data_IF_507433499811
#
_entry.id   IF_507433499811
#
_cell.length_a   1.000
_cell.length_b   1.000
_cell.length_c   1.000
_cell.angle_alpha   90.00
_cell.angle_beta   90.00
_cell.angle_gamma   90.00
#
_symmetry.space_group_name_H-M   'P 1'
#
loop_
_entity.id
_entity.type
_entity.pdbx_description
1 polymer ?
#
# COMPACT_ATOMS: atom_id res chain seq x y z
N UNK A 1 5.40 9.52 -0.94
CA UNK A 1 5.67 10.10 0.84
C UNK A 1 6.96 9.73 1.00
N UNK A 2 7.63 10.66 2.43
CA UNK A 2 8.94 10.42 2.78
C UNK A 2 8.79 10.87 4.07
N UNK A 3 9.36 10.02 4.80
CA UNK A 3 9.61 10.34 6.51
C UNK A 3 10.93 10.15 7.20
N UNK A 4 11.28 10.59 7.61
CA UNK A 4 12.81 10.21 8.27
C UNK A 4 12.92 9.43 9.13
N UNK A 5 13.72 8.23 9.40
CA UNK A 5 13.34 7.20 10.84
C UNK A 5 14.16 7.65 11.80
N UNK A 6 13.69 8.05 12.67
CA UNK A 6 13.86 8.53 13.96
C UNK A 6 14.16 7.35 15.20
N UNK A 7 14.88 7.74 16.37
CA UNK A 7 14.95 6.71 17.38
C UNK A 7 13.43 6.09 17.86
N UNK A 8 12.51 6.67 17.89
CA UNK A 8 11.25 6.65 18.57
C UNK A 8 11.04 5.73 17.53
N UNK A 9 10.65 5.52 16.41
CA UNK A 9 10.80 4.15 15.68
C UNK A 9 10.97 3.12 15.39
N UNK A 10 12.10 2.71 16.45
CA UNK A 10 13.28 1.82 16.55
C UNK A 10 11.99 0.23 17.25
N UNK A 11 12.64 -0.63 17.03
CA UNK A 11 12.14 -1.89 17.91
C UNK A 11 13.24 -2.46 18.85
N UNK A 12 13.41 -3.36 18.91
CA UNK A 12 14.40 -3.90 20.51
C UNK A 12 15.46 -4.04 19.44
N UNK A 13 15.50 -4.25 18.54
CA UNK A 13 16.89 -4.49 17.76
C UNK A 13 17.44 -3.63 17.47
N UNK A 14 16.91 -2.32 17.42
CA UNK A 14 17.60 -0.84 17.14
C UNK A 14 17.24 -1.04 15.14
N UNK A 15 16.58 -1.37 14.91
CA UNK A 15 15.98 -0.98 13.34
C UNK A 15 14.63 -0.12 13.69
N UNK A 16 14.19 0.10 12.48
CA UNK A 16 12.86 0.77 12.13
C UNK A 16 12.07 -0.49 12.77
N UNK A 17 11.15 -0.13 13.47
CA UNK A 17 9.67 -1.55 13.61
C UNK A 17 9.15 -1.53 12.57
N UNK A 18 8.80 -3.02 12.31
CA UNK A 18 7.68 -2.94 10.78
C UNK A 18 6.57 -2.65 10.96
N UNK A 19 5.90 -2.25 12.59
CA UNK A 19 4.43 -2.00 12.13
C UNK A 19 4.85 0.10 12.15
N UNK A 20 5.68 0.30 12.41
CA UNK A 20 6.01 1.93 11.51
C UNK A 20 5.85 1.68 10.13
N UNK A 21 6.80 0.89 9.63
CA UNK A 21 6.58 0.87 7.65
C UNK A 21 5.03 0.42 7.59
N UNK A 22 4.37 -0.27 7.96
CA UNK A 22 3.38 -0.65 7.67
C UNK A 22 2.13 0.55 7.70
N UNK A 23 2.38 1.25 8.80
CA UNK A 23 1.48 2.54 9.22
C UNK A 23 1.71 3.17 8.02
N UNK A 24 2.79 3.50 7.64
CA UNK A 24 2.95 4.76 6.34
C UNK A 24 2.58 4.32 5.30
N UNK A 25 2.84 3.14 5.10
CA UNK A 25 2.13 2.45 3.70
C UNK A 25 0.39 2.93 3.76
N UNK A 26 0.06 2.28 5.06
CA UNK A 26 -1.39 2.68 5.10
C UNK A 26 -1.69 4.31 4.42
N UNK A 27 -1.16 4.78 5.64
CA UNK A 27 -1.49 6.33 5.31
C UNK A 27 -1.03 6.80 3.86
N UNK A 28 0.07 6.40 3.44
CA UNK A 28 0.06 6.71 1.86
C UNK A 28 -1.09 6.23 0.46
N UNK A 29 -1.20 5.00 1.09
CA UNK A 29 -2.36 4.51 0.55
C UNK A 29 -3.60 4.29 0.21
N UNK A 30 -4.26 5.45 1.79
CA UNK A 30 -5.34 5.59 1.99
C UNK A 30 -5.66 7.08 1.33
N UNK A 31 -4.47 8.00 1.52
CA UNK A 31 -4.30 9.32 0.45
C UNK A 31 -4.17 8.77 -0.81
N UNK A 32 -4.32 7.73 -1.41
CA UNK A 32 -4.42 7.21 -2.84
C UNK A 32 -5.45 7.18 -3.08
N UNK A 33 -6.38 6.18 -2.96
CA UNK A 33 -7.29 5.70 -2.88
C UNK A 33 -8.59 6.60 -2.31
N UNK A 34 -8.63 7.76 -1.57
CA UNK A 34 -9.52 8.48 -0.77
C UNK A 34 -9.47 9.59 -2.67
N UNK A 35 -8.20 10.21 -2.81
CA UNK A 35 -8.15 10.84 -3.86
C UNK A 35 -9.06 10.41 -5.12
N UNK A 36 -9.07 9.21 -5.50
CA UNK A 36 -9.39 8.62 -6.70
C UNK A 36 -11.08 8.49 -6.44
N UNK A 37 -11.19 7.78 -5.39
CA UNK A 37 -12.81 7.75 -4.86
C UNK A 37 -13.53 8.97 -4.46
N UNK A 38 -12.81 10.27 -4.19
CA UNK A 38 -13.08 11.30 -3.53
C UNK A 38 -14.33 11.26 -2.46
N UNK A 39 -13.76 10.26 -1.66
CA UNK A 39 -14.58 10.17 -0.48
C UNK A 39 -13.98 9.29 0.18
N UNK A 40 -14.29 9.30 1.96
CA UNK A 40 -13.30 8.18 2.93
C UNK A 40 -13.33 7.11 2.22
N UNK A 41 -12.05 6.18 2.39
CA UNK A 41 -11.46 4.78 1.96
C UNK A 41 -11.00 4.73 3.41
N UNK A 42 -11.83 3.07 3.40
CA UNK A 42 -10.84 2.10 4.65
C UNK A 42 -10.42 1.13 4.33
N UNK A 43 -9.13 0.97 5.20
CA UNK A 43 -8.30 -0.52 4.77
C UNK A 43 -9.01 -1.41 5.23
N UNK A 44 -9.61 -2.69 3.74
CA UNK A 44 -10.30 -3.86 4.07
C UNK A 44 -9.16 -4.93 4.48
N UNK A 45 -7.87 -4.53 3.83
CA UNK A 45 -6.75 -6.03 3.79
C UNK A 45 -5.90 -5.46 3.13
N UNK A 46 -4.42 -6.01 3.95
CA UNK A 46 -3.13 -6.35 3.97
C UNK A 46 -2.64 -7.47 3.42
N UNK A 47 -2.22 -7.28 1.77
CA UNK A 47 -2.28 -8.63 1.39
C UNK A 47 -0.53 -8.71 0.86
N UNK A 48 0.41 -9.81 0.84
CA UNK A 48 1.50 -9.95 0.29
C UNK A 48 2.63 -9.36 0.82
N UNK A 49 2.56 -8.49 2.03
CA UNK A 49 3.53 -8.16 2.87
C UNK A 49 5.21 -9.03 3.07
N UNK A 50 6.41 -8.40 2.05
CA UNK A 50 7.31 -8.92 2.61
C UNK A 50 8.48 -8.19 2.74
N UNK A 51 8.99 -8.50 3.74
CA UNK A 51 10.12 -7.62 4.16
C UNK A 51 11.51 -7.80 3.87
N UNK A 52 11.80 -7.31 2.78
CA UNK A 52 13.42 -8.24 2.26
C UNK A 52 14.55 -7.67 2.77
N UNK A 53 14.58 -6.39 3.64
CA UNK A 53 15.89 -6.09 4.09
C UNK A 53 15.57 -5.29 5.38
N UNK A 54 16.33 -4.73 6.50
CA UNK A 54 15.73 -4.05 7.52
C UNK A 54 16.23 -2.94 7.23
N UNK A 55 15.31 -1.85 7.89
CA UNK A 55 15.16 -0.65 7.70
C UNK A 55 16.03 0.28 8.72
N UNK A 56 17.42 0.75 8.31
CA UNK A 56 18.38 1.21 9.57
C UNK A 56 17.50 2.81 10.36
N UNK A 57 17.87 2.91 11.50
CA UNK A 57 17.93 4.17 11.96
C UNK A 57 18.54 5.71 11.07
N UNK A 58 18.28 6.57 10.90
CA UNK A 58 18.99 7.55 10.15
C UNK A 58 18.61 7.39 8.87
N UNK A 59 17.70 6.62 8.37
CA UNK A 59 17.52 6.49 6.66
C UNK A 59 15.99 7.54 6.68
N UNK A 60 15.89 7.89 4.97
CA UNK A 60 14.96 8.50 4.63
C UNK A 60 13.88 7.24 3.93
N UNK A 61 13.08 7.08 4.58
CA UNK A 61 11.93 6.46 4.14
C UNK A 61 11.09 6.93 3.14
N UNK A 62 11.23 6.04 2.16
CA UNK A 62 10.58 6.43 0.75
C UNK A 62 9.42 5.72 0.27
N UNK A 63 8.00 6.02 0.72
CA UNK A 63 6.75 5.17 0.62
C UNK A 63 6.31 5.68 -1.03
N UNK A 64 6.41 4.88 -1.92
CA UNK A 64 6.16 5.20 -3.63
C UNK A 64 4.38 4.14 -3.93
N UNK A 65 3.34 4.81 -3.51
CA UNK A 65 1.87 3.87 -4.62
C UNK A 65 1.45 4.51 -5.33
N UNK A 66 0.78 3.84 -5.71
CA UNK A 66 -0.12 3.56 -7.23
C UNK A 66 -1.03 2.48 -7.33
N UNK A 67 -2.06 2.48 -7.76
CA UNK A 67 -3.39 2.11 -8.11
C UNK A 67 -3.11 1.15 -9.29
N UNK A 68 -3.49 0.01 -8.85
CA UNK A 68 -3.30 -1.51 -9.38
C UNK A 68 -4.76 -2.31 -10.18
N UNK A 69 -5.53 -2.13 -9.36
CA UNK A 69 -6.78 -2.55 -9.89
C UNK A 69 -7.87 -1.82 -8.93
N UNK A 70 -9.00 -1.92 -9.27
CA UNK A 70 -10.57 -1.39 -8.95
C UNK A 70 -11.00 -2.20 -9.26
N UNK A 71 -12.31 -2.57 -8.30
CA UNK A 71 -13.71 -3.22 -8.45
C UNK A 71 -14.73 -2.06 -8.34
N UNK A 72 -16.26 -2.69 -8.13
CA UNK A 72 -16.96 -2.09 -8.08
C UNK A 72 -17.35 -1.03 -7.37
N UNK A 73 -16.23 -1.62 -5.71
CA UNK A 73 -16.41 -0.69 -4.69
C UNK A 73 -15.27 -0.48 -4.06
N UNK A 74 -14.43 -1.35 -4.16
CA UNK A 74 -12.60 -1.32 -3.76
C UNK A 74 -11.77 -0.88 -4.88
N UNK A 75 -10.63 -0.73 -3.67
CA UNK A 75 -9.37 -0.14 -4.50
C UNK A 75 -8.02 -0.93 -4.34
N UNK A 76 -7.43 -1.26 -4.89
CA UNK A 76 -5.89 -1.63 -4.87
C UNK A 76 -5.55 -0.91 -5.09
N UNK A 77 -3.95 -1.04 -3.90
CA UNK A 77 -2.96 0.01 -3.67
C UNK A 77 -1.88 -0.92 -3.94
N UNK A 78 -0.54 -0.71 -4.76
CA UNK A 78 0.46 -1.35 -4.59
C UNK A 78 1.03 -0.34 -4.13
N UNK A 79 2.01 -0.36 -2.70
CA UNK A 79 3.21 0.49 -1.73
C UNK A 79 4.32 -0.22 -1.99
N UNK A 80 5.90 0.63 -2.40
CA UNK A 80 6.79 0.06 -2.36
C UNK A 80 7.35 1.22 -1.54
N UNK A 81 8.43 0.27 -0.96
CA UNK A 81 9.20 1.09 0.02
C UNK A 81 10.31 0.76 0.29
N UNK A 82 11.29 2.37 -0.59
CA UNK A 82 13.15 2.25 -0.14
C UNK A 82 13.62 2.79 1.26
N UNK A 83 14.52 2.83 1.33
CA UNK A 83 15.39 3.29 2.07
C UNK A 83 16.78 3.90 1.52
N UNK A 84 16.58 5.50 1.82
CA UNK A 84 18.21 6.34 1.27
C UNK A 84 18.86 6.80 2.39
N UNK A 85 19.98 6.46 2.23
CA UNK A 85 21.17 6.71 2.78
C UNK A 85 21.75 8.17 2.15
N UNK A 86 21.18 9.30 3.22
CA UNK A 86 21.20 10.35 2.98
C UNK A 86 22.75 10.74 2.62
N UNK A 87 23.87 10.56 2.91
CA UNK A 87 25.03 10.54 3.00
C UNK A 87 25.60 10.13 1.80
N UNK A 88 25.20 9.03 1.40
CA UNK A 88 25.79 8.46 -0.16
C UNK A 88 24.54 8.60 -1.53
N UNK A 89 23.39 8.64 -0.88
CA UNK A 89 22.38 8.53 -1.60
C UNK A 89 21.42 7.26 -2.49
N UNK A 90 22.52 6.10 -1.84
CA UNK A 90 21.89 5.21 -1.92
C UNK A 90 20.86 4.71 -1.29
N UNK A 91 19.90 3.85 -2.30
CA UNK A 91 18.43 3.42 -2.11
C UNK A 91 18.45 2.30 -1.97
N UNK A 92 17.73 1.56 -0.93
CA UNK A 92 17.67 0.43 -0.69
C UNK A 92 16.14 -0.38 -0.71
N UNK A 93 15.85 -0.99 -2.19
CA UNK A 93 13.80 -1.43 -1.83
C UNK A 93 13.96 -2.30 -0.24
N UNK A 94 13.14 -2.35 0.49
CA UNK A 94 13.20 -2.90 1.77
C UNK A 94 11.86 -3.42 1.49
N UNK A 95 10.42 -3.23 1.12
CA UNK A 95 9.67 -3.79 1.12
C UNK A 95 8.47 -3.34 0.08
N UNK A 96 7.58 -4.54 -0.25
CA UNK A 96 6.40 -3.82 -1.14
C UNK A 96 5.39 -4.50 -0.12
N UNK A 97 4.12 -3.96 -0.60
CA UNK A 97 2.89 -4.48 -0.05
C UNK A 97 1.55 -4.22 -1.29
N UNK A 98 0.47 -4.76 -1.04
CA UNK A 98 -1.10 -4.58 -1.83
C UNK A 98 -1.82 -4.22 -0.73
N UNK A 99 -1.96 -2.60 -0.57
CA UNK A 99 -3.54 -2.70 0.63
C UNK A 99 -4.89 -2.58 -0.66
N UNK A 100 -5.82 -3.07 0.14
CA UNK A 100 -7.36 -2.63 -0.35
C UNK A 100 -8.09 -2.08 0.83
N UNK A 101 -8.48 -1.38 -0.20
CA UNK A 101 -9.34 -0.23 0.60
C UNK A 101 -10.84 -0.36 -0.28
N UNK A 102 -12.27 0.22 0.61
CA UNK A 102 -13.33 0.49 0.50
C UNK A 102 -13.67 1.68 0.42
N UNK A 103 -14.34 2.49 -0.70
CA UNK A 103 -14.74 3.62 -0.33
C UNK A 103 -15.94 3.35 0.58
N UNK A 104 -16.58 4.58 1.14
CA UNK A 104 -17.85 4.88 1.47
C UNK A 104 -18.46 6.30 1.63
N UNK A 105 -19.54 5.62 1.57
CA UNK A 105 -20.59 6.93 1.38
C UNK A 105 -20.94 7.77 2.37
N UNK A 106 -21.61 8.67 2.63
CA UNK A 106 -21.96 9.49 3.87
C UNK A 106 -22.17 8.56 4.87
N UNK A 107 -23.19 7.38 4.90
CA UNK A 107 -23.63 6.69 6.08
C UNK A 107 -22.68 5.30 6.35
N UNK A 108 -21.04 5.48 6.02
CA UNK A 108 -19.86 4.91 6.01
C UNK A 108 -20.40 3.32 5.23
N UNK A 109 -21.28 3.07 4.45
CA UNK A 109 -21.38 2.02 3.85
C UNK A 109 -20.79 2.14 2.41
N UNK A 110 -20.59 1.20 1.96
CA UNK A 110 -19.83 0.73 0.74
C UNK A 110 -20.14 1.51 -0.58
N UNK A 111 -19.52 2.27 -1.61
CA UNK A 111 -20.13 2.32 -2.36
C UNK A 111 -18.99 2.36 -3.92
N UNK A 112 -19.91 3.19 -4.88
CA UNK A 112 -19.18 2.67 -6.12
C UNK A 112 -18.13 3.58 -6.56
N UNK A 113 -16.87 3.11 -6.61
CA UNK A 113 -15.74 3.89 -7.55
C UNK A 113 -15.49 4.18 -8.88
N UNK A 114 -14.81 5.50 -9.53
CA UNK A 114 -14.83 5.49 -10.66
C UNK A 114 -13.36 4.29 -11.44
N UNK A 115 -13.76 4.13 -12.83
CA UNK A 115 -13.05 3.20 -13.33
C UNK A 115 -11.59 3.86 -13.08
N UNK A 116 -10.71 2.80 -13.08
CA UNK A 116 -9.40 3.32 -13.29
C UNK A 116 -9.13 2.55 -15.08
N UNK A 117 -8.51 4.38 -15.05
CA UNK A 117 -8.30 5.06 -17.15
C UNK A 117 -6.45 3.73 -16.94
N UNK A 118 -7.04 3.24 -18.07
CA UNK A 118 -5.49 1.97 -18.02
C UNK A 118 -4.54 2.86 -19.54
N UNK A 119 -3.76 3.73 -19.42
CA UNK A 119 -2.83 4.37 -20.28
C UNK A 119 -1.81 3.33 -21.41
N UNK A 120 -1.69 2.43 -20.79
CA UNK A 120 -0.56 2.19 -21.43
C UNK A 120 -0.59 0.37 -21.25
N UNK A 121 0.25 -0.60 -21.58
CA UNK A 121 0.45 -1.85 -21.25
C UNK A 121 0.66 -2.40 -20.32
N UNK A 122 1.69 -1.45 -19.50
CA UNK A 122 1.70 -2.08 -18.26
C UNK A 122 1.22 -1.71 -17.08
N UNK A 123 0.17 -0.99 -17.07
CA UNK A 123 -0.91 -0.50 -16.20
C UNK A 123 -1.83 -1.52 -16.68
N UNK A 124 -2.25 -2.38 -17.91
CA UNK A 124 -3.37 -2.96 -18.33
C UNK A 124 -3.04 -4.69 -17.64
N UNK A 125 -1.58 -4.68 -17.93
CA UNK A 125 -1.07 -6.00 -17.20
C UNK A 125 -0.98 -5.81 -15.88
N UNK A 126 -0.52 -4.94 -14.82
CA UNK A 126 -0.86 -4.55 -13.56
C UNK A 126 -2.22 -4.92 -13.10
N UNK A 127 -3.20 -4.01 -14.07
CA UNK A 127 -4.99 -4.10 -13.80
C UNK A 127 -5.02 -5.76 -13.39
N UNK A 128 -4.42 -6.49 -14.73
CA UNK A 128 -4.85 -7.49 -14.54
C UNK A 128 -4.38 -9.07 -13.78
N UNK A 129 -2.80 -8.65 -13.46
CA UNK A 129 -2.90 -9.17 -12.03
C UNK A 129 -3.85 -8.68 -10.90
N UNK A 130 -3.90 -8.05 -10.50
CA UNK A 130 -4.70 -7.70 -9.79
C UNK A 130 -6.15 -7.66 -9.69
N UNK A 131 -6.53 -8.39 -10.54
CA UNK A 131 -8.12 -9.13 -11.14
C UNK A 131 -7.87 -10.41 -10.40
N UNK A 132 -6.59 -11.08 -10.40
CA UNK A 132 -6.73 -12.35 -10.17
C UNK A 132 -5.92 -12.26 -8.40
N UNK A 133 -5.42 -11.45 -8.22
CA UNK A 133 -4.91 -11.05 -6.80
C UNK A 133 -6.47 -11.08 -5.81
N UNK A 134 -7.58 -10.36 -5.89
CA UNK A 134 -8.64 -10.29 -6.19
C UNK A 134 -9.32 -11.30 -5.88
N UNK A 135 -9.62 -12.55 -7.00
CA UNK A 135 -10.09 -13.37 -7.04
C UNK A 135 -9.86 -14.64 -5.94
N UNK A 136 -8.13 -14.54 -5.63
CA UNK A 136 -7.81 -15.06 -4.93
C UNK A 136 -8.09 -14.62 -3.09
N UNK A 137 -8.34 -14.02 -3.08
CA UNK A 137 -8.46 -13.01 -1.52
C UNK A 137 -10.21 -13.36 -1.38
N UNK A 138 -10.70 -13.09 -2.33
CA UNK A 138 -12.19 -13.55 -2.28
C UNK A 138 -12.85 -15.43 -1.76
N UNK A 139 -11.64 -16.05 -2.90
CA UNK A 139 -11.76 -17.42 -2.61
C UNK A 139 -11.02 -17.80 -0.90
N UNK A 140 -10.28 -16.85 -0.70
CA UNK A 140 -9.49 -17.16 0.70
C UNK A 140 -10.60 -17.06 1.75
N UNK A 141 -11.11 -15.68 1.93
CA UNK A 141 -12.54 -15.44 1.97
C UNK A 141 -13.61 -16.45 2.39
N UNK A 142 -14.36 -16.71 1.67
CA UNK A 142 -14.99 -17.90 1.01
C UNK A 142 -14.70 -19.10 1.83
N UNK A 143 -13.40 -19.33 2.30
CA UNK A 143 -13.17 -20.88 3.22
C UNK A 143 -12.91 -20.58 4.91
N UNK A 144 -12.86 -19.21 4.63
CA UNK A 144 -12.50 -19.07 6.35
C UNK A 144 -14.14 -18.74 7.06
N UNK A 145 -15.37 -18.65 6.08
CA UNK A 145 -16.54 -18.27 6.35
C UNK A 145 -17.38 -19.37 7.19
#
# INVERSE_FOLDING_TARGET
MTMFMQPEHSNSLGNVHGGVILKLCDECGGIIASRHARRPAVTVTVDRVTFLQPVLLGRLLLVHGRITWVGRTSIEVELRVEAENLLTGERTHTNSAYFVYVALDADRRPTPVAPLLLQDEAERRRFAEGEVRNQLRLAEAGRKA
#
